data_IF_935703649497
#
_entry.id   IF_935703649497
#
_cell.length_a   1.000
_cell.length_b   1.000
_cell.length_c   1.000
_cell.angle_alpha   90.00
_cell.angle_beta   90.00
_cell.angle_gamma   90.00
#
_symmetry.space_group_name_H-M   'P 1'
#
loop_
_entity.id
_entity.type
_entity.pdbx_description
1 polymer ?
#
# COMPACT_ATOMS: atom_id res chain seq x y z
N UNK A 1 2.48 20.52 16.29
CA UNK A 1 2.83 21.73 15.09
C UNK A 1 3.57 21.24 14.29
N UNK A 2 4.91 20.33 14.05
CA UNK A 2 5.64 19.65 13.28
C UNK A 2 4.98 18.66 12.10
N UNK A 3 3.85 17.74 12.96
CA UNK A 3 3.44 17.23 11.74
C UNK A 3 2.35 17.79 10.71
N UNK A 4 1.88 18.84 11.14
CA UNK A 4 1.31 19.79 10.66
C UNK A 4 1.51 20.48 9.34
N UNK A 5 2.68 21.13 9.67
CA UNK A 5 3.75 21.48 8.61
C UNK A 5 4.17 21.06 7.62
N UNK A 6 4.62 19.60 8.00
CA UNK A 6 5.33 18.51 7.06
C UNK A 6 3.96 18.14 6.06
N UNK A 7 2.73 17.92 6.69
CA UNK A 7 1.52 17.45 5.70
C UNK A 7 1.57 18.85 4.45
N UNK A 8 1.37 20.25 5.28
CA UNK A 8 1.08 21.19 4.44
C UNK A 8 2.16 20.99 3.26
N UNK A 9 3.49 21.02 3.53
CA UNK A 9 4.79 21.35 2.62
C UNK A 9 4.57 20.51 1.90
N UNK A 10 4.01 18.79 1.95
CA UNK A 10 3.93 17.94 0.78
C UNK A 10 3.06 18.00 0.42
N UNK A 11 1.92 18.53 0.39
CA UNK A 11 0.68 19.44 0.03
C UNK A 11 0.98 20.23 -1.54
N UNK A 12 1.99 21.28 -0.51
CA UNK A 12 2.04 22.41 -1.45
C UNK A 12 2.99 21.51 -2.19
N UNK A 13 3.76 20.69 -2.34
CA UNK A 13 5.00 20.02 -3.84
C UNK A 13 4.19 19.37 -4.01
N UNK A 14 2.93 18.49 -4.14
CA UNK A 14 2.44 17.80 -5.17
C UNK A 14 1.44 18.56 -5.68
N UNK A 15 0.77 19.91 -5.29
CA UNK A 15 0.28 20.74 -6.10
C UNK A 15 1.46 21.40 -7.17
N UNK A 16 2.32 22.18 -6.89
CA UNK A 16 3.45 22.54 -7.58
C UNK A 16 3.83 21.39 -8.91
N UNK A 17 4.02 20.16 -8.72
CA UNK A 17 4.26 19.27 -9.07
C UNK A 17 2.98 18.26 -10.20
N UNK A 18 1.94 19.20 -9.67
CA UNK A 18 0.40 18.78 -10.77
C UNK A 18 0.58 19.94 -11.78
N UNK A 19 0.99 21.63 -10.75
CA UNK A 19 1.36 22.50 -12.20
C UNK A 19 1.67 22.47 -12.87
N UNK A 20 2.86 22.43 -13.01
CA UNK A 20 3.95 21.41 -14.06
C UNK A 20 3.96 20.84 -14.41
N UNK A 21 3.31 19.65 -14.01
CA UNK A 21 2.79 18.67 -14.98
C UNK A 21 1.88 19.28 -16.03
N UNK A 22 0.88 19.95 -15.87
CA UNK A 22 0.01 20.46 -16.83
C UNK A 22 0.74 21.58 -17.50
N UNK A 23 1.69 22.49 -17.13
CA UNK A 23 2.19 23.24 -18.07
C UNK A 23 3.39 22.38 -18.82
N UNK A 24 3.97 21.59 -19.00
CA UNK A 24 4.75 21.06 -19.67
C UNK A 24 4.05 19.72 -20.28
N UNK A 25 3.38 19.08 -19.58
CA UNK A 25 2.17 18.06 -20.18
C UNK A 25 1.87 18.70 -21.57
N UNK A 26 1.18 19.91 -21.59
CA UNK A 26 0.55 20.40 -22.97
C UNK A 26 1.63 20.42 -24.12
N UNK A 27 2.85 20.11 -24.01
CA UNK A 27 3.71 20.21 -25.03
C UNK A 27 4.07 18.34 -25.21
N UNK A 28 3.92 17.33 -24.50
CA UNK A 28 4.30 15.83 -24.66
C UNK A 28 2.99 15.59 -25.52
N UNK A 29 3.34 14.81 -26.72
CA UNK A 29 2.06 14.05 -27.53
C UNK A 29 1.38 13.17 -26.49
N UNK A 30 0.70 12.53 -27.01
CA UNK A 30 -0.01 11.54 -26.12
C UNK A 30 0.13 9.63 -26.41
N UNK A 31 1.32 10.15 -27.60
CA UNK A 31 1.53 8.73 -27.91
C UNK A 31 2.70 8.30 -26.71
N UNK A 32 3.50 9.76 -26.41
CA UNK A 32 4.51 9.03 -25.58
C UNK A 32 3.77 9.01 -24.23
N UNK A 33 3.23 9.44 -23.60
CA UNK A 33 1.74 9.49 -22.87
C UNK A 33 1.54 8.17 -22.52
N UNK A 34 1.08 7.40 -23.24
CA UNK A 34 0.18 5.83 -23.95
C UNK A 34 1.21 4.99 -22.31
N UNK A 35 2.51 4.58 -22.77
CA UNK A 35 3.31 3.65 -22.23
C UNK A 35 2.86 3.84 -20.68
N UNK A 36 3.14 5.04 -20.15
CA UNK A 36 3.19 4.93 -19.04
C UNK A 36 1.42 5.23 -18.30
N UNK A 37 0.67 5.26 -19.07
CA UNK A 37 -0.27 4.93 -18.53
C UNK A 37 -0.47 3.41 -18.41
N UNK A 38 0.00 2.76 -19.48
CA UNK A 38 -0.14 0.78 -19.00
C UNK A 38 0.98 0.51 -18.14
N UNK A 39 1.92 1.25 -17.62
CA UNK A 39 3.03 0.99 -17.01
C UNK A 39 2.14 1.78 -15.30
N UNK A 40 1.22 2.06 -15.20
CA UNK A 40 0.25 2.74 -14.28
C UNK A 40 -0.75 1.21 -13.97
N UNK A 41 -1.53 1.06 -14.85
CA UNK A 41 -2.42 -0.11 -14.82
C UNK A 41 -1.52 -1.35 -14.79
N UNK A 42 -0.60 -2.16 -15.05
CA UNK A 42 0.00 -2.88 -14.70
C UNK A 42 0.96 -2.88 -13.20
N UNK A 43 1.48 -2.01 -12.78
CA UNK A 43 1.69 -1.52 -11.21
C UNK A 43 0.58 -1.77 -10.47
N UNK A 44 -0.33 -0.90 -10.66
CA UNK A 44 -1.72 -1.06 -9.94
C UNK A 44 -2.16 -2.78 -10.03
N UNK A 45 -2.67 -2.94 -10.65
CA UNK A 45 -2.31 -4.86 -10.84
C UNK A 45 -1.79 -5.67 -9.79
N UNK A 46 -0.23 -5.33 -9.93
CA UNK A 46 0.32 -5.96 -9.20
C UNK A 46 0.23 -5.91 -7.64
N UNK A 47 0.09 -4.58 -7.37
CA UNK A 47 -0.54 -4.27 -6.23
C UNK A 47 -1.08 -4.39 -5.40
N UNK A 48 -2.31 -4.85 -6.20
CA UNK A 48 -3.36 -5.74 -6.08
C UNK A 48 -3.45 -6.76 -6.03
N UNK A 49 -2.48 -7.17 -6.51
CA UNK A 49 -2.39 -9.22 -6.46
C UNK A 49 -1.94 -9.08 -4.89
N UNK A 50 -0.57 -8.66 -4.66
CA UNK A 50 0.41 -8.78 -3.78
C UNK A 50 -0.47 -8.41 -2.31
N UNK A 51 -1.08 -6.77 -1.77
CA UNK A 51 -1.77 -7.20 -1.34
C UNK A 51 -3.05 -7.92 -0.94
N UNK A 52 -3.71 -8.45 -2.17
CA UNK A 52 -4.94 -9.19 -1.73
C UNK A 52 -4.24 -10.33 -1.14
N UNK A 53 -3.25 -11.30 -2.06
CA UNK A 53 -2.58 -12.53 -1.20
C UNK A 53 -2.42 -12.40 -0.02
N UNK A 54 -1.37 -10.90 0.53
CA UNK A 54 -0.70 -10.81 1.71
C UNK A 54 -1.85 -10.97 2.63
N UNK A 55 -2.41 -10.38 2.53
CA UNK A 55 -4.27 -10.05 3.48
C UNK A 55 -4.88 -11.65 3.60
N UNK A 56 -5.08 -12.46 2.64
CA UNK A 56 -5.63 -13.85 2.53
C UNK A 56 -4.50 -14.73 3.70
N UNK A 57 -3.10 -14.78 3.68
CA UNK A 57 -2.09 -15.47 4.52
C UNK A 57 -1.85 -14.47 6.34
N UNK A 58 -2.18 -13.33 5.91
CA UNK A 58 -1.53 -12.43 7.55
C UNK A 58 -3.36 -12.78 8.21
N UNK A 59 -4.14 -12.21 7.96
CA UNK A 59 -5.23 -12.37 8.84
C UNK A 59 -6.20 -13.10 8.26
N UNK A 60 -6.36 -14.69 7.75
CA UNK A 60 -7.52 -15.52 7.04
C UNK A 60 -8.65 -15.44 8.46
N UNK A 61 -8.18 -15.01 9.51
CA UNK A 61 -9.63 -14.92 10.67
C UNK A 61 -10.68 -13.86 10.96
N UNK A 62 -9.71 -12.83 10.55
CA UNK A 62 -10.49 -11.49 9.97
C UNK A 62 -11.35 -11.50 8.77
N UNK A 63 -10.98 -12.06 7.58
CA UNK A 63 -11.14 -12.37 6.33
C UNK A 63 -12.77 -12.57 6.72
N UNK A 64 -12.34 -14.01 6.97
CA UNK A 64 -13.37 -14.96 7.11
C UNK A 64 -14.62 -14.65 8.19
N UNK A 65 -14.12 -14.01 9.35
CA UNK A 65 -15.51 -13.16 9.99
C UNK A 65 -16.40 -12.09 9.21
N UNK A 66 -15.76 -11.32 8.02
CA UNK A 66 -16.49 -10.26 7.55
C UNK A 66 -17.45 -10.59 6.39
N UNK A 67 -17.26 -12.10 6.24
CA UNK A 67 -18.38 -13.20 5.54
C UNK A 67 -19.14 -13.85 6.36
N UNK A 68 -19.12 -13.55 7.24
CA UNK A 68 -20.03 -14.75 8.35
C UNK A 68 -21.11 -13.50 9.20
N UNK A 69 -22.07 -12.91 8.21
CA UNK A 69 -22.81 -11.93 7.94
C UNK A 69 -24.20 -12.48 8.85
N UNK A 70 -24.14 -13.25 10.08
CA UNK A 70 -25.65 -13.36 10.68
C UNK A 70 -25.98 -12.83 11.90
N UNK A 71 -25.50 -12.27 12.61
CA UNK A 71 -25.82 -11.55 13.77
C UNK A 71 -26.32 -10.04 13.59
N UNK A 72 -27.45 -9.96 14.01
CA UNK A 72 -27.92 -8.50 13.92
C UNK A 72 -27.57 -7.62 15.19
N UNK A 73 -26.28 -7.63 15.77
CA UNK A 73 -25.94 -6.65 16.67
C UNK A 73 -25.08 -5.40 16.00
N UNK A 74 -25.41 -4.07 16.52
CA UNK A 74 -24.82 -3.21 16.20
C UNK A 74 -23.43 -2.77 17.92
N UNK A 75 -22.68 -3.45 17.58
CA UNK A 75 -21.36 -3.61 18.40
C UNK A 75 -20.27 -3.29 17.71
N UNK A 76 -19.65 -2.37 17.59
CA UNK A 76 -17.94 -1.54 17.86
C UNK A 76 -16.74 -2.29 17.20
N UNK A 77 -17.44 -3.25 16.14
CA UNK A 77 -16.17 -3.97 15.37
C UNK A 77 -15.44 -3.53 13.90
N UNK A 78 -16.38 -2.61 13.37
CA UNK A 78 -16.25 -1.46 12.28
C UNK A 78 -14.73 -0.76 12.47
N UNK A 79 -13.87 -0.85 13.15
CA UNK A 79 -12.12 0.41 13.14
C UNK A 79 -11.14 -0.26 12.15
N UNK A 80 -11.63 -1.97 11.97
CA UNK A 80 -9.73 -2.47 11.50
C UNK A 80 -10.00 -2.58 10.52
N UNK A 81 -10.73 -3.39 9.70
CA UNK A 81 -10.56 -4.09 8.34
C UNK A 81 -10.18 -3.22 7.24
N UNK A 82 -11.47 -2.25 7.41
CA UNK A 82 -11.54 -1.24 6.51
C UNK A 82 -10.16 -0.66 5.91
N UNK A 83 -9.52 -0.66 7.09
CA UNK A 83 -7.72 0.28 7.14
C UNK A 83 -7.03 -0.61 6.05
N UNK A 84 -6.98 -2.05 6.51
CA UNK A 84 -6.32 -3.18 6.11
C UNK A 84 -6.25 -3.27 4.48
N UNK A 85 -7.42 -3.16 4.30
CA UNK A 85 -8.19 -2.99 2.75
C UNK A 85 -8.13 -1.97 1.99
N UNK A 86 -7.36 -0.79 2.82
CA UNK A 86 -7.82 0.84 1.96
C UNK A 86 -6.51 0.44 0.91
N UNK A 87 -5.19 0.15 0.85
CA UNK A 87 -3.99 0.00 -0.32
C UNK A 87 -4.55 -0.57 -0.88
N UNK A 88 -5.64 -1.77 -1.26
CA UNK A 88 -5.84 -2.82 -2.09
C UNK A 88 -7.07 -1.65 -3.01
N UNK A 89 -7.77 -1.46 -2.28
CA UNK A 89 -9.01 -0.70 -3.09
C UNK A 89 -8.63 0.57 -3.49
N UNK A 90 -7.34 1.36 -3.26
CA UNK A 90 -7.02 2.92 -3.86
C UNK A 90 -6.42 2.11 -4.98
N UNK A 91 -5.30 0.74 -5.25
CA UNK A 91 -5.24 0.67 -6.20
C UNK A 91 -5.93 0.12 -7.46
N UNK A 92 -7.00 -0.65 -6.84
CA UNK A 92 -8.29 -0.81 -7.60
C UNK A 92 -8.83 0.28 -8.27
N UNK A 93 -9.03 1.44 -7.80
CA UNK A 93 -9.56 2.68 -8.17
C UNK A 93 -8.52 2.98 -8.94
N UNK A 94 -7.33 3.03 -8.84
CA UNK A 94 -6.48 3.57 -10.04
C UNK A 94 -6.30 2.89 -11.03
N UNK A 95 -6.82 1.58 -11.44
CA UNK A 95 -6.45 0.91 -12.07
C UNK A 95 -7.82 0.97 -12.71
N UNK A 96 -8.83 1.26 -12.45
CA UNK A 96 -10.32 1.27 -12.82
C UNK A 96 -10.17 2.76 -13.91
N UNK A 97 -9.60 3.76 -13.08
CA UNK A 97 -9.35 4.93 -14.02
C UNK A 97 -8.58 5.02 -15.37
N UNK A 98 -7.41 4.28 -15.32
CA UNK A 98 -6.69 3.72 -15.94
C UNK A 98 -7.12 3.40 -17.21
N UNK A 99 -8.10 2.20 -16.73
CA UNK A 99 -8.71 1.58 -17.70
C UNK A 99 -10.15 2.48 -18.54
N UNK A 100 -10.56 3.52 -17.86
CA UNK A 100 -11.82 4.44 -18.34
C UNK A 100 -10.98 5.20 -19.55
N UNK A 101 -9.77 5.76 -19.06
CA UNK A 101 -8.66 6.03 -20.06
C UNK A 101 -8.14 5.89 -20.89
N UNK A 102 -7.75 4.47 -20.98
CA UNK A 102 -7.66 3.38 -22.21
C UNK A 102 -9.06 3.40 -23.03
N UNK A 103 -10.03 3.91 -22.40
CA UNK A 103 -10.79 2.90 -23.59
C UNK A 103 -11.51 4.07 -24.21
N UNK A 104 -11.35 5.12 -23.61
CA UNK A 104 -12.10 6.76 -23.70
C UNK A 104 -10.98 7.33 -25.04
N UNK A 105 -10.09 7.07 -24.65
CA UNK A 105 -8.91 7.73 -25.64
C UNK A 105 -9.02 7.74 -26.78
N UNK A 106 -9.51 6.36 -27.17
CA UNK A 106 -9.31 5.99 -28.90
C UNK A 106 -10.76 6.70 -29.13
N UNK A 107 -12.20 6.49 -28.36
CA UNK A 107 -12.88 6.84 -29.34
C UNK A 107 -13.16 8.81 -28.92
N UNK A 108 -12.20 9.28 -28.34
CA UNK A 108 -11.91 10.69 -28.11
C UNK A 108 -11.20 11.40 -29.25
N UNK A 109 -10.18 10.43 -29.98
CA UNK A 109 -9.27 10.81 -31.10
C UNK A 109 -10.12 10.99 -32.35
N UNK A 110 -11.45 9.92 -32.63
CA UNK A 110 -12.33 10.18 -33.97
C UNK A 110 -13.47 11.10 -33.84
N UNK A 111 -13.68 12.15 -32.79
CA UNK A 111 -14.11 13.35 -32.63
C UNK A 111 -13.25 14.66 -33.08
N UNK A 112 -14.22 14.94 -34.46
CA UNK A 112 -12.99 15.93 -35.42
C UNK A 112 -12.91 17.16 -34.33
N UNK A 113 -14.32 17.82 -33.69
CA UNK A 113 -14.62 18.71 -33.00
C UNK A 113 -13.55 19.01 -31.79
N UNK A 114 -13.22 17.80 -31.10
CA UNK A 114 -12.07 18.06 -29.89
C UNK A 114 -10.36 17.78 -30.31
N UNK A 115 -10.22 18.14 -31.86
CA UNK A 115 -9.01 18.19 -32.38
C UNK A 115 -8.54 20.26 -31.81
N UNK A 116 -9.54 20.69 -31.69
CA UNK A 116 -9.47 22.26 -31.36
C UNK A 116 -8.78 22.69 -29.47
N UNK A 117 -9.32 21.63 -29.08
CA UNK A 117 -8.74 21.34 -27.45
C UNK A 117 -7.75 20.19 -27.28
N UNK A 118 -6.97 20.43 -28.02
CA UNK A 118 -6.25 18.82 -28.27
C UNK A 118 -4.95 18.99 -27.69
N UNK A 119 -4.27 20.10 -27.29
CA UNK A 119 -2.83 20.60 -26.28
C UNK A 119 -4.13 20.69 -24.78
N UNK A 120 -4.64 21.24 -24.79
CA UNK A 120 -5.64 21.26 -23.26
C UNK A 120 -6.02 20.12 -22.64
N UNK A 121 -6.22 18.66 -23.47
CA UNK A 121 -6.61 16.99 -23.32
C UNK A 121 -4.98 16.88 -22.95
N UNK A 122 -3.77 16.98 -23.56
CA UNK A 122 -3.29 16.81 -23.60
C UNK A 122 -2.28 16.69 -22.31
N UNK A 123 -2.37 18.13 -21.52
CA UNK A 123 -2.44 18.61 -20.10
C UNK A 123 -2.89 18.06 -19.24
N UNK A 124 -4.46 18.45 -19.91
CA UNK A 124 -4.75 17.17 -18.28
C UNK A 124 -4.62 16.04 -18.42
N UNK A 125 -4.81 15.09 -19.12
CA UNK A 125 -3.95 13.86 -19.56
C UNK A 125 -2.93 13.66 -18.48
N UNK A 126 -1.86 14.33 -19.14
CA UNK A 126 -0.61 14.23 -18.19
C UNK A 126 -0.47 14.63 -16.39
N UNK A 127 -1.55 15.65 -16.56
CA UNK A 127 -1.42 16.24 -14.49
C UNK A 127 -2.24 14.51 -14.46
N UNK A 128 -3.48 14.41 -14.69
CA UNK A 128 -3.85 13.18 -14.59
C UNK A 128 -3.05 11.59 -14.32
N UNK A 129 -1.96 11.58 -14.83
CA UNK A 129 -0.69 10.53 -14.99
C UNK A 129 -0.21 10.74 -14.10
N UNK A 130 0.05 12.08 -13.55
CA UNK A 130 1.21 12.68 -12.41
C UNK A 130 0.90 12.31 -11.04
N UNK A 131 -0.46 12.75 -11.26
CA UNK A 131 -1.21 12.97 -10.08
C UNK A 131 -1.90 11.21 -9.25
N UNK A 132 -1.66 10.24 -10.85
CA UNK A 132 -2.31 8.72 -10.42
C UNK A 132 -0.71 7.89 -10.10
N UNK A 133 0.39 8.74 -10.60
CA UNK A 133 1.33 8.07 -9.98
C UNK A 133 2.18 7.87 -8.62
N UNK A 134 1.69 9.50 -8.31
CA UNK A 134 2.07 9.97 -7.25
C UNK A 134 1.15 9.32 -6.23
N UNK A 135 -0.55 9.07 -6.42
CA UNK A 135 -1.63 8.10 -5.56
C UNK A 135 -0.65 6.98 -5.60
N UNK A 136 -0.16 6.28 -6.82
CA UNK A 136 0.10 4.75 -6.66
C UNK A 136 1.26 4.80 -5.99
N UNK A 137 2.51 5.38 -5.70
CA UNK A 137 3.20 5.43 -5.28
C UNK A 137 3.10 5.83 -3.30
N UNK A 138 1.90 6.54 -3.06
CA UNK A 138 1.99 6.36 -1.71
C UNK A 138 1.06 5.31 -1.17
N UNK A 139 0.40 4.57 -1.99
CA UNK A 139 0.12 3.30 -1.81
C UNK A 139 1.08 2.07 -1.87
N UNK A 140 1.76 2.01 -2.73
CA UNK A 140 2.77 1.02 -2.46
C UNK A 140 3.62 2.04 -0.78
N UNK A 141 4.11 2.70 -0.20
CA UNK A 141 3.98 3.16 0.77
C UNK A 141 3.67 2.69 1.86
N UNK A 142 2.30 3.06 1.82
CA UNK A 142 1.33 2.16 3.04
C UNK A 142 1.09 0.81 2.76
N UNK A 143 1.67 0.16 1.83
CA UNK A 143 1.30 -1.16 1.96
C UNK A 143 3.22 -1.76 2.92
N UNK A 144 3.91 -0.95 2.98
CA UNK A 144 5.17 -1.39 3.27
C UNK A 144 5.05 -1.43 4.75
N UNK A 145 4.07 -0.46 5.24
CA UNK A 145 3.84 -0.36 6.73
C UNK A 145 3.50 -1.76 7.00
N UNK A 146 2.24 -2.19 7.17
CA UNK A 146 1.56 -3.29 7.64
C UNK A 146 2.81 -4.92 7.97
N UNK A 147 3.46 -4.56 6.29
CA UNK A 147 4.64 -5.53 6.17
C UNK A 147 5.92 -5.47 7.03
N UNK A 148 6.54 -4.44 7.88
CA UNK A 148 6.86 -3.64 8.34
C UNK A 148 7.38 -3.72 9.66
N UNK A 149 5.29 -4.10 10.21
CA UNK A 149 5.38 -4.16 11.52
C UNK A 149 5.07 -5.72 11.84
N UNK A 150 4.72 -6.26 10.74
CA UNK A 150 4.48 -7.95 11.10
C UNK A 150 5.93 -8.67 11.42
N UNK A 151 7.41 -8.55 10.81
CA UNK A 151 8.30 -8.13 10.90
C UNK A 151 8.66 -8.06 12.46
N UNK A 152 8.55 -6.52 12.72
CA UNK A 152 9.25 -6.56 14.00
C UNK A 152 8.29 -7.23 15.67
N UNK A 153 7.20 -7.77 15.29
CA UNK A 153 6.58 -8.57 15.98
C UNK A 153 7.47 -10.44 15.75
N UNK A 154 7.50 -10.15 14.95
CA UNK A 154 8.49 -11.76 14.96
C UNK A 154 9.38 -11.91 15.48
N UNK A 155 10.71 -10.48 15.34
CA UNK A 155 11.52 -10.10 15.84
C UNK A 155 11.61 -9.93 17.13
N UNK A 156 10.63 -9.45 17.89
CA UNK A 156 10.30 -9.36 19.34
C UNK A 156 10.36 -10.97 20.34
N UNK A 157 9.32 -11.80 19.42
CA UNK A 157 8.77 -13.09 19.90
C UNK A 157 10.26 -13.66 19.94
N UNK A 158 11.24 -13.89 18.64
CA UNK A 158 12.63 -14.49 18.85
C UNK A 158 13.60 -13.65 19.88
N UNK A 159 13.68 -12.98 20.03
CA UNK A 159 14.59 -12.06 21.60
C UNK A 159 13.94 -12.73 22.63
N UNK A 160 12.58 -12.65 22.62
CA UNK A 160 12.49 -13.07 24.02
C UNK A 160 12.30 -14.83 24.11
N UNK A 161 12.34 -15.88 23.41
CA UNK A 161 12.46 -16.90 23.29
C UNK A 161 14.23 -17.32 23.15
N UNK A 162 15.00 -16.29 22.63
CA UNK A 162 16.13 -16.94 23.11
C UNK A 162 16.45 -16.46 24.54
N UNK A 163 15.77 -15.89 25.27
CA UNK A 163 16.48 -14.91 26.50
C UNK A 163 15.65 -16.30 27.33
N UNK A 164 14.49 -16.88 27.38
CA UNK A 164 13.72 -17.81 28.03
C UNK A 164 14.52 -18.73 27.90
N UNK A 165 15.12 -19.59 26.78
CA UNK A 165 16.02 -20.60 26.42
C UNK A 165 17.34 -20.51 27.26
N UNK A 166 17.81 -18.89 27.38
CA UNK A 166 19.33 -19.05 27.83
C UNK A 166 18.80 -18.98 29.63
N UNK A 167 17.90 -18.57 29.91
CA UNK A 167 17.74 -18.78 31.40
C UNK A 167 17.39 -20.20 31.61
N UNK A 168 16.82 -21.45 30.81
CA UNK A 168 16.61 -22.56 31.00
C UNK A 168 17.55 -23.77 30.60
N UNK A 169 18.46 -22.95 30.33
CA UNK A 169 19.70 -23.94 29.72
C UNK A 169 20.45 -23.06 31.10
N UNK A 170 20.61 -22.33 31.98
CA UNK A 170 21.55 -22.14 32.98
C UNK A 170 20.67 -22.58 34.36
N UNK A 171 19.55 -22.97 34.07
CA UNK A 171 19.07 -23.52 35.16
C UNK A 171 19.41 -25.12 34.92
N UNK A 172 19.55 -25.68 34.02
CA UNK A 172 19.87 -26.97 33.76
C UNK A 172 21.85 -27.44 34.15
N UNK A 173 22.36 -26.55 34.23
CA UNK A 173 23.97 -26.49 35.01
C UNK A 173 24.08 -26.25 35.80
N UNK A 174 22.94 -26.01 37.02
CA UNK A 174 22.82 -26.32 38.29
C UNK A 174 22.40 -26.42 39.65
N UNK A 175 22.31 -28.03 38.80
CA UNK A 175 22.28 -29.83 39.73
C UNK A 175 23.47 -30.04 39.56
N UNK A 176 24.95 -30.05 40.20
CA UNK A 176 25.42 -30.98 40.95
C UNK A 176 25.34 -31.68 41.96
N UNK A 177 24.91 -32.95 42.18
CA UNK A 177 24.42 -33.49 42.72
C UNK A 177 25.94 -33.95 43.37
N UNK A 178 25.99 -33.07 44.89
CA UNK A 178 27.11 -32.99 46.04
C UNK A 178 27.19 -35.10 46.12
N UNK A 179 28.43 -35.15 46.01
CA UNK A 179 28.91 -36.24 46.31
C UNK A 179 29.19 -36.42 48.01
N UNK A 180 28.47 -37.20 48.70
CA UNK A 180 28.82 -37.12 50.39
C UNK A 180 30.64 -37.28 50.26
N UNK A 181 30.87 -36.76 51.32
CA UNK A 181 32.30 -36.99 51.81
C UNK A 181 32.27 -38.57 52.38
N UNK A 182 33.24 -39.21 52.11
CA UNK A 182 33.52 -40.68 52.73
C UNK A 182 34.10 -40.70 54.10
N UNK A 183 33.30 -41.25 55.25
CA UNK A 183 34.05 -41.32 56.53
C UNK A 183 34.64 -42.28 56.63
N UNK A 184 35.82 -42.51 57.16
CA UNK A 184 36.82 -43.74 57.70
C UNK A 184 36.26 -44.24 59.21
#
# INVERSE_FOLDING_TARGET
>A
MKVRCMRLMVSILVLILLALAYQFGRAIPFVEQWPLFEALRTTAAIIFAVVGAWLAIVYPERLKLSFRRDDPTPSLANGGIGQLLSPAVHSTAILSIVLIVGVTAPVLKRIAVLHVYSVEMRGLSYTLLVFLTLWQLWTVILTLVPADRVKDHADAQDSFNSTVSSYKALGHKVDPKRSPPEQH
#
